data_IF_651335420850
#
_entry.id   IF_651335420850
#
_cell.length_a   1.000
_cell.length_b   1.000
_cell.length_c   1.000
_cell.angle_alpha   90.00
_cell.angle_beta   90.00
_cell.angle_gamma   90.00
#
_symmetry.space_group_name_H-M   'P 1'
#
loop_
_entity.id
_entity.type
_entity.pdbx_description
1 polymer ?
#
# COMPACT_ATOMS: atom_id res chain seq x y z
N UNK A 1 19.85 1.04 16.47
CA UNK A 1 19.48 0.93 17.13
C UNK A 1 17.86 2.34 17.56
N UNK A 2 18.29 3.14 17.75
CA UNK A 2 17.16 4.33 17.78
C UNK A 2 16.19 4.19 16.61
N UNK A 3 16.74 4.09 15.06
CA UNK A 3 15.96 3.67 13.53
C UNK A 3 14.77 2.61 14.23
N UNK A 4 15.00 1.68 15.09
CA UNK A 4 14.07 0.53 15.29
C UNK A 4 12.87 0.69 15.43
N UNK A 5 13.71 1.38 17.47
CA UNK A 5 12.34 2.42 17.95
C UNK A 5 11.65 2.99 17.94
N UNK A 6 11.88 3.99 16.77
CA UNK A 6 11.07 5.39 15.94
C UNK A 6 10.22 4.08 15.56
N UNK A 7 10.60 3.45 14.52
CA UNK A 7 9.59 2.45 13.76
C UNK A 7 8.53 1.53 14.68
N UNK A 8 8.37 1.14 15.56
CA UNK A 8 7.84 0.02 16.56
C UNK A 8 6.80 1.32 17.02
N UNK A 9 7.15 2.44 17.73
CA UNK A 9 6.79 3.62 17.99
C UNK A 9 5.45 4.07 17.07
N UNK A 10 6.45 4.88 16.00
CA UNK A 10 5.33 5.09 14.86
C UNK A 10 4.01 4.06 14.35
N UNK A 11 4.81 2.99 14.09
CA UNK A 11 3.69 1.83 14.15
C UNK A 11 2.47 1.59 15.05
N UNK A 12 2.63 1.29 16.27
CA UNK A 12 1.92 1.57 17.49
C UNK A 12 0.74 2.46 17.45
N UNK A 13 1.84 3.89 17.35
CA UNK A 13 0.82 4.82 17.13
C UNK A 13 -0.24 5.11 15.86
N UNK A 14 0.25 4.46 14.78
CA UNK A 14 -0.19 4.95 13.89
C UNK A 14 -1.57 3.76 13.77
N UNK A 15 -1.53 2.62 14.18
CA UNK A 15 -2.57 1.82 14.52
C UNK A 15 -3.45 2.20 15.20
N UNK A 16 -3.31 2.31 16.19
CA UNK A 16 -4.05 3.67 17.85
C UNK A 16 -4.90 4.53 16.99
N UNK A 17 -4.21 5.18 16.11
CA UNK A 17 -4.83 5.90 15.28
C UNK A 17 -5.88 5.65 14.17
N UNK A 18 -5.71 5.19 13.84
CA UNK A 18 -6.94 4.92 12.85
C UNK A 18 -7.96 3.93 13.68
N UNK A 19 -7.41 3.48 14.66
CA UNK A 19 -9.13 2.99 15.27
C UNK A 19 -10.01 4.11 16.16
N UNK A 20 -9.47 5.09 16.30
CA UNK A 20 -10.21 5.91 16.18
C UNK A 20 -10.61 7.32 15.49
N UNK A 21 -12.69 7.57 15.90
CA UNK A 21 -13.42 7.79 15.56
C UNK A 21 -13.02 9.38 14.28
N UNK A 22 -11.77 9.62 14.40
CA UNK A 22 -11.37 10.69 13.68
C UNK A 22 -10.83 10.80 12.08
N UNK A 23 -11.68 11.80 11.55
CA UNK A 23 -11.43 11.98 9.95
C UNK A 23 -9.53 11.94 9.63
N UNK A 24 -9.04 10.77 10.06
CA UNK A 24 -7.61 10.95 9.29
C UNK A 24 -7.14 10.21 8.43
N UNK A 25 -6.08 10.58 7.50
CA UNK A 25 -5.48 10.30 6.39
C UNK A 25 -4.03 9.16 6.27
N UNK A 26 -4.57 7.81 6.18
CA UNK A 26 -3.63 6.85 6.24
C UNK A 26 -2.59 6.56 5.48
N UNK A 27 -2.44 7.98 4.53
CA UNK A 27 -1.03 8.22 3.49
C UNK A 27 -0.10 8.47 4.03
N UNK A 28 0.08 9.31 4.84
CA UNK A 28 1.39 9.96 5.28
C UNK A 28 2.12 8.92 6.17
N UNK A 29 1.68 8.49 7.46
CA UNK A 29 2.11 7.58 8.36
C UNK A 29 2.29 6.08 7.66
N UNK A 30 1.70 6.13 6.15
CA UNK A 30 2.07 4.56 5.34
C UNK A 30 3.73 5.31 5.04
N UNK A 31 3.83 6.35 4.35
CA UNK A 31 5.01 6.40 4.26
C UNK A 31 6.05 7.03 5.01
N UNK A 32 5.99 7.35 6.02
CA UNK A 32 6.77 7.45 7.34
C UNK A 32 7.45 5.90 7.93
N UNK A 33 6.32 5.07 7.84
CA UNK A 33 6.26 3.63 8.25
C UNK A 33 7.44 2.67 7.19
N UNK A 34 7.12 2.95 6.20
CA UNK A 34 7.26 2.12 4.73
C UNK A 34 8.79 2.92 4.54
N UNK A 35 8.87 4.49 4.68
CA UNK A 35 10.34 4.77 4.25
C UNK A 35 11.59 4.64 5.48
N UNK A 36 11.10 4.34 6.54
CA UNK A 36 12.04 3.94 7.72
C UNK A 36 12.24 2.57 7.72
N UNK A 37 11.32 1.78 7.35
CA UNK A 37 11.64 0.41 6.92
C UNK A 37 12.75 0.26 5.56
N UNK A 38 12.35 1.08 4.30
CA UNK A 38 12.95 0.69 3.63
C UNK A 38 14.80 1.49 3.50
N UNK A 39 15.03 2.72 4.60
CA UNK A 39 16.02 3.17 5.12
C UNK A 39 17.02 1.96 6.05
N UNK A 40 16.26 1.51 6.58
CA UNK A 40 17.06 0.21 7.74
C UNK A 40 17.15 -1.05 6.79
N UNK A 41 16.70 -1.63 5.56
CA UNK A 41 16.95 -1.89 4.46
C UNK A 41 18.25 -1.56 3.71
N UNK A 42 18.27 -0.36 3.51
CA UNK A 42 19.11 0.42 2.25
C UNK A 42 20.79 0.28 3.70
N UNK A 43 20.62 0.59 5.01
CA UNK A 43 21.43 0.89 5.60
C UNK A 43 22.32 -0.65 5.75
N UNK A 44 21.30 -1.50 5.95
CA UNK A 44 22.11 -3.16 5.64
C UNK A 44 22.62 -3.37 4.53
N UNK A 45 22.17 -3.41 3.33
CA UNK A 45 22.76 -3.64 2.44
C UNK A 45 24.45 -2.66 2.03
N UNK A 46 24.52 -1.43 2.25
CA UNK A 46 25.54 -0.72 2.00
C UNK A 46 26.54 -1.43 3.32
N UNK A 47 26.14 -1.84 4.38
CA UNK A 47 26.87 -2.38 5.43
C UNK A 47 27.86 -3.93 4.91
N UNK A 48 26.72 -4.60 4.29
CA UNK A 48 27.22 -5.60 3.67
C UNK A 48 28.21 -5.54 2.36
N UNK A 49 27.90 -4.31 1.53
CA UNK A 49 28.19 -3.90 0.30
C UNK A 49 28.89 -2.97 0.00
N UNK A 50 30.04 -3.04 0.77
CA UNK A 50 31.32 -1.85 1.15
C UNK A 50 31.56 -0.82 -0.03
N UNK A 51 31.01 -0.90 -1.09
CA UNK A 51 31.64 -0.56 -2.65
C UNK A 51 30.72 -0.05 -3.16
N UNK A 52 28.73 -0.12 -2.62
CA UNK A 52 27.68 0.60 -4.05
C UNK A 52 27.62 1.69 -3.06
N UNK A 53 27.77 2.85 -4.11
CA UNK A 53 27.68 4.18 -3.96
C UNK A 53 26.17 4.61 -4.26
N UNK A 54 25.38 3.63 -3.22
CA UNK A 54 23.42 3.85 -3.80
C UNK A 54 23.38 4.71 -2.51
N UNK A 55 22.58 5.99 -3.27
CA UNK A 55 21.85 6.37 -2.55
C UNK A 55 20.57 6.11 -1.16
N UNK A 56 21.20 6.32 -0.44
CA UNK A 56 20.09 5.84 0.88
C UNK A 56 18.29 6.33 0.88
N UNK A 57 18.44 7.23 -0.01
CA UNK A 57 17.16 7.67 -0.10
C UNK A 57 16.11 7.19 -1.17
N UNK A 58 16.69 6.52 -2.45
CA UNK A 58 16.40 5.64 -3.09
C UNK A 58 15.48 4.26 -2.33
N UNK A 59 16.51 3.77 -1.26
CA UNK A 59 15.65 2.60 -0.77
C UNK A 59 14.72 2.99 0.43
N UNK A 60 14.73 4.40 0.72
CA UNK A 60 13.56 4.93 1.83
C UNK A 60 12.25 4.91 0.82
N UNK A 61 12.34 5.38 -0.40
CA UNK A 61 11.29 5.83 -1.36
C UNK A 61 10.57 4.60 -1.68
N UNK A 62 11.31 3.40 -2.58
CA UNK A 62 10.88 1.91 -2.68
C UNK A 62 10.66 1.23 -1.46
N UNK A 63 10.59 1.64 -0.16
CA UNK A 63 10.13 1.21 0.98
C UNK A 63 9.11 1.59 1.46
N UNK A 64 8.70 3.04 1.20
CA UNK A 64 7.27 3.77 1.31
C UNK A 64 6.55 3.56 0.61
N UNK A 65 7.02 3.23 -0.87
CA UNK A 65 6.15 2.84 -2.55
C UNK A 65 5.64 1.09 -2.00
N UNK A 66 6.50 0.17 -1.67
CA UNK A 66 6.03 -1.05 -1.12
C UNK A 66 5.12 -1.04 -0.08
N UNK A 67 5.00 -0.36 1.51
CA UNK A 67 4.24 -0.60 2.26
C UNK A 67 3.00 -0.11 1.75
N UNK A 68 2.63 0.96 1.04
CA UNK A 68 1.37 1.60 0.55
C UNK A 68 0.93 0.74 -0.80
N UNK A 69 1.86 0.00 -1.49
CA UNK A 69 1.44 -0.43 -2.19
C UNK A 69 0.75 -1.97 -1.96
N UNK A 70 0.94 -2.85 -1.08
CA UNK A 70 0.70 -3.43 -0.12
C UNK A 70 -0.59 -3.35 0.75
N UNK A 71 -0.82 -2.28 0.98
CA UNK A 71 -1.65 -1.78 2.56
C UNK A 71 -2.87 -1.29 1.45
N UNK A 72 -2.69 -0.41 0.40
CA UNK A 72 -3.80 0.35 -0.57
C UNK A 72 -4.38 -0.26 -1.37
N UNK A 73 -3.26 -0.94 -2.16
CA UNK A 73 -3.29 -1.38 -3.42
C UNK A 73 -3.73 -0.94 -4.57
N UNK A 74 -3.50 0.64 -4.44
CA UNK A 74 -3.46 1.40 -5.03
C UNK A 74 -2.34 1.51 -6.30
N UNK A 75 -1.99 0.91 -7.31
CA UNK A 75 -0.53 0.93 -7.99
C UNK A 75 -0.48 1.82 -8.90
N UNK A 76 -1.49 2.57 -9.80
CA UNK A 76 -1.05 3.55 -10.67
C UNK A 76 -0.75 4.81 -10.51
N UNK A 77 -1.90 5.33 -9.17
CA UNK A 77 -1.98 6.66 -8.58
C UNK A 77 -0.78 6.56 -8.06
N UNK A 78 -0.32 5.81 -6.99
CA UNK A 78 0.90 6.18 -5.73
C UNK A 78 2.52 6.15 -6.63
N UNK A 79 2.08 5.09 -8.29
CA UNK A 79 3.73 5.62 -8.56
C UNK A 79 3.66 6.93 -8.94
N UNK A 80 2.59 7.40 -9.60
CA UNK A 80 3.09 8.78 -10.10
C UNK A 80 2.91 9.43 -9.09
N UNK A 81 2.49 9.58 -8.20
CA UNK A 81 2.80 10.84 -6.90
C UNK A 81 4.25 10.68 -6.49
N UNK A 82 4.65 9.45 -6.34
CA UNK A 82 6.06 9.42 -5.78
C UNK A 82 7.32 10.11 -6.84
N UNK A 83 6.74 9.36 -8.37
CA UNK A 83 7.71 9.93 -9.51
C UNK A 83 7.53 11.33 -9.49
N UNK A 84 6.31 12.08 -9.36
CA UNK A 84 6.15 13.51 -9.43
C UNK A 84 6.93 13.99 -8.20
N UNK A 85 6.83 13.86 -6.66
CA UNK A 85 7.40 14.25 -5.50
C UNK A 85 9.22 13.94 -5.52
N UNK A 86 9.42 13.17 -6.57
CA UNK A 86 10.78 12.68 -6.71
C UNK A 86 11.55 13.69 -7.80
N UNK A 87 10.77 13.93 -8.71
CA UNK A 87 10.70 14.52 -10.16
C UNK A 87 11.62 14.00 -10.91
N UNK A 88 11.78 12.41 -10.99
CA UNK A 88 12.36 11.77 -11.59
C UNK A 88 12.17 10.92 -12.27
N UNK A 89 12.01 10.74 -14.08
CA UNK A 89 10.77 9.77 -14.70
C UNK A 89 11.94 7.95 -14.63
N UNK A 90 13.43 8.12 -14.08
CA UNK A 90 14.20 7.27 -14.30
C UNK A 90 13.80 6.14 -13.59
N UNK A 91 13.33 7.04 -12.35
CA UNK A 91 13.05 5.74 -11.26
C UNK A 91 11.54 5.00 -11.48
N UNK A 92 10.72 5.84 -12.23
CA UNK A 92 9.14 5.46 -12.33
C UNK A 92 8.97 3.51 -12.63
N UNK A 93 9.79 3.06 -13.32
CA UNK A 93 10.17 1.28 -13.85
C UNK A 93 10.51 0.85 -12.41
N UNK A 94 11.04 1.66 -11.61
CA UNK A 94 12.00 0.82 -10.25
C UNK A 94 10.69 0.69 -9.67
N UNK A 95 9.63 1.82 -9.04
CA UNK A 95 8.58 1.94 -8.00
C UNK A 95 7.44 1.29 -8.75
N UNK A 96 7.09 1.56 -9.61
CA UNK A 96 6.49 0.22 -10.59
C UNK A 96 6.40 -1.41 -10.34
N UNK A 97 7.93 -1.75 -10.80
CA UNK A 97 7.80 -3.05 -10.20
C UNK A 97 7.73 -3.41 -8.36
N UNK A 98 8.36 -2.55 -7.64
CA UNK A 98 7.85 -2.62 -6.17
C UNK A 98 6.75 -2.94 -6.21
N UNK A 99 5.93 -2.19 -6.60
CA UNK A 99 4.61 -1.95 -6.25
C UNK A 99 3.55 -2.81 -6.61
N UNK A 100 4.03 -3.39 -7.90
CA UNK A 100 3.41 -4.89 -8.48
C UNK A 100 3.40 -6.13 -7.64
N UNK A 101 4.65 -6.46 -7.19
CA UNK A 101 5.43 -7.28 -6.59
C UNK A 101 4.64 -7.26 -4.88
N UNK A 102 4.49 -5.89 -4.50
CA UNK A 102 4.27 -5.53 -3.22
C UNK A 102 2.50 -5.89 -2.98
N UNK A 103 1.70 -5.58 -4.49
CA UNK A 103 0.23 -5.85 -4.91
C UNK A 103 -0.03 -6.96 -4.94
N UNK A 104 0.48 -7.95 -5.60
CA UNK A 104 0.67 -9.41 -5.98
C UNK A 104 0.51 -10.26 -4.35
N UNK A 105 1.90 -10.09 -3.52
CA UNK A 105 1.77 -10.24 -2.39
C UNK A 105 0.55 -10.16 -1.30
N UNK A 106 -0.22 -8.74 -1.55
CA UNK A 106 -0.93 -8.30 -0.95
C UNK A 106 -2.36 -9.01 -1.35
N UNK A 107 -2.81 -8.85 -2.46
CA UNK A 107 -3.72 -9.68 -2.85
C UNK A 107 -3.74 -10.95 -2.71
N UNK A 108 -2.59 -11.70 -2.38
CA UNK A 108 -2.76 -13.76 -1.68
C UNK A 108 -2.80 -13.67 -0.61
N UNK A 109 -3.00 -12.47 0.27
CA UNK A 109 -3.13 -12.67 1.51
C UNK A 109 -4.87 -11.86 2.19
N UNK A 110 -4.63 -10.83 1.67
CA UNK A 110 -6.03 -10.16 2.29
C UNK A 110 -6.72 -8.81 1.45
N UNK A 111 -7.74 -8.94 1.47
CA UNK A 111 -8.50 -7.29 0.90
C UNK A 111 -7.31 -6.29 1.66
N UNK A 112 -7.69 -5.12 0.53
CA UNK A 112 -6.95 -3.83 0.73
C UNK A 112 -7.50 -2.90 1.42
N UNK A 113 -7.02 -1.95 2.43
CA UNK A 113 -7.94 -1.62 3.76
C UNK A 113 -9.05 -0.86 3.53
N UNK A 114 -8.99 -0.10 2.53
CA UNK A 114 -9.90 0.61 2.33
C UNK A 114 -11.56 0.21 1.90
N UNK A 115 -11.06 -1.08 0.89
CA UNK A 115 -12.34 -2.43 1.23
C UNK A 115 -12.91 -3.08 2.19
N UNK A 116 -12.02 -3.01 3.42
CA UNK A 116 -12.29 -3.84 4.23
C UNK A 116 -13.27 -3.17 5.17
N UNK A 117 -12.12 -2.06 4.98
CA UNK A 117 -13.13 -0.60 5.91
C UNK A 117 -14.35 -0.43 5.31
N UNK A 118 -14.59 -0.38 3.83
CA UNK A 118 -16.07 -0.53 3.64
C UNK A 118 -16.83 -1.83 3.74
N UNK A 119 -16.51 -2.91 3.63
CA UNK A 119 -17.63 -4.34 4.17
C UNK A 119 -17.79 -3.75 5.73
N UNK A 120 -16.57 -3.88 6.41
CA UNK A 120 -17.37 -3.30 7.87
C UNK A 120 -18.29 -2.29 7.97
N UNK A 121 -18.08 -1.13 7.32
CA UNK A 121 -19.04 -0.18 7.31
C UNK A 121 -20.45 -0.67 6.78
N UNK A 122 -20.70 -2.03 6.19
CA UNK A 122 -21.95 -2.00 5.27
C UNK A 122 -22.53 -1.68 4.29
N UNK A 123 -21.52 -0.84 3.82
CA UNK A 123 -21.53 -0.13 2.44
C UNK A 123 -21.65 -0.81 1.06
N UNK A 124 -22.60 -1.04 0.30
CA UNK A 124 -22.94 -2.23 -0.69
C UNK A 124 -21.60 -1.69 -1.68
N UNK A 125 -20.53 -1.82 -1.95
CA UNK A 125 -19.68 -1.29 -2.91
C UNK A 125 -20.10 -2.61 -3.60
N UNK A 126 -20.10 -1.90 -4.97
CA UNK A 126 -19.98 -2.75 -6.61
C UNK A 126 -18.48 -3.08 -6.81
N UNK A 127 -17.87 -4.22 -6.76
CA UNK A 127 -16.57 -4.69 -7.23
C UNK A 127 -16.90 -4.97 -8.94
N UNK A 128 -15.52 -4.18 -9.04
CA UNK A 128 -15.50 -4.21 -11.11
C UNK A 128 -15.52 -5.19 -11.72
N UNK A 129 -15.29 -6.52 -11.02
CA UNK A 129 -15.83 -7.57 -11.51
C UNK A 129 -17.01 -8.07 -10.91
N UNK A 130 -18.02 -8.96 -11.49
CA UNK A 130 -19.02 -9.93 -10.81
C UNK A 130 -18.02 -10.72 -10.10
N UNK A 131 -18.66 -11.05 -9.15
CA UNK A 131 -18.33 -12.95 -8.57
C UNK A 131 -18.86 -13.62 -9.73
N UNK A 132 -17.73 -15.17 -10.24
CA UNK A 132 -18.51 -16.20 -11.03
C UNK A 132 -19.35 -16.44 -10.68
N UNK A 133 -19.95 -17.08 -9.58
CA UNK A 133 -21.51 -16.46 -9.47
C UNK A 133 -22.13 -16.07 -10.13
N UNK A 134 -22.28 -14.39 -10.06
CA UNK A 134 -22.99 -13.81 -10.53
C UNK A 134 -23.20 -14.08 -12.54
N UNK A 135 -21.78 -14.33 -13.04
CA UNK A 135 -21.40 -14.25 -14.34
C UNK A 135 -22.60 -14.88 -14.98
N UNK A 136 -23.36 -16.12 -14.17
CA UNK A 136 -24.33 -16.88 -14.57
C UNK A 136 -25.64 -16.56 -14.47
N UNK A 137 -25.78 -15.93 -13.35
CA UNK A 137 -27.19 -14.97 -13.39
C UNK A 137 -27.93 -14.28 -14.46
N UNK A 138 -28.93 -14.45 -14.76
CA UNK A 138 -30.01 -13.83 -15.64
C UNK A 138 -30.59 -12.19 -15.09
N UNK A 139 -30.68 -11.42 -15.78
CA UNK A 139 -31.16 -10.04 -15.27
C UNK A 139 -32.77 -10.39 -14.76
N UNK A 140 -33.40 -11.30 -14.66
CA UNK A 140 -34.25 -11.60 -14.02
C UNK A 140 -33.90 -12.34 -12.52
N UNK A 141 -33.08 -12.91 -12.58
CA UNK A 141 -32.57 -13.41 -10.97
C UNK A 141 -32.38 -12.44 -10.59
N UNK A 142 -31.23 -11.15 -10.71
CA UNK A 142 -30.92 -10.36 -10.14
C UNK A 142 -31.74 -9.49 -9.63
N UNK A 143 -32.82 -8.69 -10.96
CA UNK A 143 -34.12 -7.55 -10.40
C UNK A 143 -34.70 -7.90 -9.21
N UNK A 144 -34.81 -8.84 -8.91
CA UNK A 144 -35.66 -9.89 -8.16
C UNK A 144 -36.99 -10.10 -8.56
N UNK A 145 -37.49 -11.26 -8.12
CA UNK A 145 -39.08 -11.65 -8.76
C UNK A 145 -40.10 -10.25 -8.64
N UNK A 146 -40.24 -9.78 -9.66
CA UNK A 146 -41.62 -9.12 -9.53
C UNK A 146 -42.67 -9.06 -9.11
N UNK A 147 -42.91 -8.88 -7.77
CA UNK A 147 -44.33 -8.89 -7.45
C UNK A 147 -44.74 -7.98 -8.46
#
# INVERSE_FOLDING_TARGET
MYFLTSQVMFYALAVVTFGTAVPAGQFVPGIMIGSTYGRLVGMFVVKYYRKLNIEEGTYALLGAASFLGGSMRMTVSLCVIMVEITNNLKLLPLIMLVLLISKAVGDAFNDGIYEEQARLRGIPLLESKPKYEMRNMIAKEACGSGR
#
